data_IF_335377543129
#
_entry.id   IF_335377543129
#
_cell.length_a   1.000
_cell.length_b   1.000
_cell.length_c   1.000
_cell.angle_alpha   90.00
_cell.angle_beta   90.00
_cell.angle_gamma   90.00
#
_symmetry.space_group_name_H-M   'P 1'
#
loop_
_entity.id
_entity.type
_entity.pdbx_description
1 polymer ?
#
# COMPACT_ATOMS: atom_id res chain seq x y z
N UNK A 1 0.29 -20.72 8.46
CA UNK A 1 1.57 -19.48 8.82
C UNK A 1 0.63 -18.76 7.24
N UNK A 2 0.71 -16.95 7.43
CA UNK A 2 0.16 -16.72 6.95
C UNK A 2 0.68 -16.42 5.54
N UNK A 3 0.57 -16.81 4.23
CA UNK A 3 0.79 -16.65 3.35
C UNK A 3 1.12 -15.80 2.32
N UNK A 4 -0.10 -15.36 2.72
CA UNK A 4 0.02 -13.43 2.25
C UNK A 4 1.00 -12.78 2.31
N UNK A 5 2.19 -12.92 3.30
CA UNK A 5 3.64 -11.89 3.34
C UNK A 5 4.87 -12.98 2.60
N UNK A 6 4.71 -13.89 2.00
CA UNK A 6 5.45 -14.94 1.51
C UNK A 6 6.31 -14.31 0.38
N UNK A 7 5.77 -13.40 -0.20
CA UNK A 7 5.98 -12.46 -1.34
C UNK A 7 6.96 -11.07 -0.92
N UNK A 8 6.52 -11.01 0.48
CA UNK A 8 7.44 -9.37 0.93
C UNK A 8 9.15 -9.86 0.73
N UNK A 9 9.56 -9.34 0.07
CA UNK A 9 11.46 -9.27 -0.06
C UNK A 9 11.74 -7.97 -0.69
N UNK A 10 13.39 -7.65 -0.18
CA UNK A 10 13.80 -6.50 -0.95
C UNK A 10 13.64 -6.09 -2.62
N UNK A 11 13.96 -7.38 -3.07
CA UNK A 11 14.11 -7.40 -4.44
C UNK A 11 12.40 -6.99 -5.50
N UNK A 12 11.15 -7.99 -4.49
CA UNK A 12 10.14 -7.88 -5.17
C UNK A 12 9.12 -6.51 -4.67
N UNK A 13 9.63 -6.14 -3.73
CA UNK A 13 9.54 -4.34 -3.81
C UNK A 13 10.00 -3.41 -4.61
N UNK A 14 11.12 -3.43 -4.71
CA UNK A 14 12.21 -2.33 -5.66
C UNK A 14 11.32 -3.10 -7.01
N UNK A 15 11.04 -4.26 -7.76
CA UNK A 15 10.04 -4.34 -8.42
C UNK A 15 9.00 -3.66 -8.98
N UNK A 16 8.33 -3.45 -8.03
CA UNK A 16 6.66 -2.99 -8.06
C UNK A 16 6.63 -1.95 -8.45
N UNK A 17 5.81 -1.91 -9.80
CA UNK A 17 5.71 -0.71 -10.33
C UNK A 17 3.99 -0.25 -10.24
N UNK A 18 2.80 -0.86 -10.13
CA UNK A 18 2.07 -0.82 -10.13
C UNK A 18 0.85 -1.46 -8.78
N UNK A 19 -0.12 -1.28 -8.40
CA UNK A 19 -0.91 -1.77 -7.40
C UNK A 19 -2.56 -1.39 -7.81
N UNK A 20 -3.03 -2.21 -7.44
CA UNK A 20 -4.81 -2.08 -6.85
C UNK A 20 -4.95 -1.55 -5.82
N UNK A 21 -5.26 -0.80 -5.38
CA UNK A 21 -6.05 -0.34 -3.81
C UNK A 21 -7.11 -0.46 -3.31
N UNK A 22 -7.40 -0.62 -2.25
CA UNK A 22 -8.80 -0.22 -1.38
C UNK A 22 -8.84 1.11 -1.06
N UNK A 23 -10.35 1.26 -0.48
CA UNK A 23 -10.66 2.31 -0.40
C UNK A 23 -9.52 2.77 1.55
N UNK A 24 -9.11 2.11 2.27
CA UNK A 24 -9.02 1.91 3.26
C UNK A 24 -7.14 2.62 3.74
N UNK A 25 -6.61 1.65 2.85
CA UNK A 25 -5.39 1.79 2.13
C UNK A 25 -5.12 3.47 2.15
N UNK A 26 -5.99 3.79 0.66
CA UNK A 26 -6.43 5.24 0.47
C UNK A 26 -5.66 6.55 1.44
N UNK A 27 -7.08 5.69 2.66
CA UNK A 27 -7.40 7.01 3.67
C UNK A 27 -6.15 7.41 4.43
N UNK A 28 -5.99 5.65 4.91
CA UNK A 28 -4.53 5.94 5.45
C UNK A 28 -3.23 6.99 5.19
N UNK A 29 -2.89 6.41 4.00
CA UNK A 29 -1.70 7.04 3.14
C UNK A 29 -1.90 8.45 3.16
N UNK A 30 -3.54 9.03 2.72
CA UNK A 30 -3.81 9.86 2.85
C UNK A 30 -3.70 11.23 3.95
N UNK A 31 -4.08 10.60 5.05
CA UNK A 31 -4.03 10.73 6.71
C UNK A 31 -2.93 10.72 7.49
N UNK A 32 -1.94 10.03 6.81
CA UNK A 32 -0.48 10.06 6.79
C UNK A 32 0.34 11.20 6.02
N UNK A 33 -0.51 11.64 5.54
CA UNK A 33 0.15 12.74 4.46
C UNK A 33 1.20 12.22 3.08
N UNK A 34 1.19 11.33 2.89
CA UNK A 34 2.39 10.63 1.67
C UNK A 34 1.51 10.24 0.42
N UNK A 35 -0.13 10.16 0.47
CA UNK A 35 -0.44 9.74 -1.00
C UNK A 35 0.36 10.13 -1.88
N UNK A 36 0.21 11.83 -1.96
CA UNK A 36 0.70 12.40 -3.08
C UNK A 36 1.92 12.00 -3.67
N UNK A 37 3.31 12.05 -2.84
CA UNK A 37 4.24 11.17 -3.22
C UNK A 37 4.33 9.55 -3.31
N UNK A 38 3.60 8.78 -2.72
CA UNK A 38 3.21 7.72 -2.92
C UNK A 38 2.58 7.54 -4.63
N UNK A 39 1.99 8.07 -5.24
CA UNK A 39 1.11 8.46 -6.58
C UNK A 39 2.59 8.53 -7.61
N UNK A 40 3.48 9.00 -7.19
CA UNK A 40 4.80 9.92 -7.86
C UNK A 40 5.58 8.81 -7.64
N UNK A 41 5.86 7.68 -6.87
CA UNK A 41 6.45 6.66 -6.56
C UNK A 41 6.24 5.84 -7.53
N UNK A 42 4.81 4.87 -7.49
CA UNK A 42 3.90 4.19 -7.71
C UNK A 42 2.61 4.30 -8.43
N UNK A 43 2.47 3.93 -9.72
CA UNK A 43 0.93 3.79 -10.06
C UNK A 43 -0.02 2.88 -8.85
N UNK A 44 -0.63 3.60 -8.85
CA UNK A 44 -1.85 3.25 -8.25
C UNK A 44 -3.07 3.37 -9.01
N UNK A 45 -4.25 2.59 -9.14
CA UNK A 45 -5.07 1.94 -9.41
C UNK A 45 -6.61 1.38 -8.65
N UNK A 46 -7.11 1.78 -8.94
CA UNK A 46 -8.45 1.30 -8.40
C UNK A 46 -9.94 1.19 -8.82
N UNK A 47 -11.04 0.32 -8.25
CA UNK A 47 -11.73 -0.05 -9.21
C UNK A 47 -13.44 0.99 -9.19
N UNK A 48 -13.92 1.47 -9.34
CA UNK A 48 -14.92 2.29 -9.42
C UNK A 48 -15.72 2.41 -7.81
N UNK A 49 -16.13 1.09 -7.29
CA UNK A 49 -16.23 1.05 -6.36
C UNK A 49 -15.85 1.93 -4.74
N UNK A 50 -14.34 1.68 -5.09
CA UNK A 50 -13.32 2.91 -4.27
C UNK A 50 -13.61 3.97 -4.32
N UNK A 51 -13.18 4.58 -5.28
CA UNK A 51 -14.02 5.87 -5.75
C UNK A 51 -15.20 6.60 -5.14
N UNK A 52 -16.52 5.25 -5.21
CA UNK A 52 -17.49 5.69 -4.69
C UNK A 52 -17.65 5.80 -2.57
N UNK A 53 -16.50 4.90 -2.36
CA UNK A 53 -16.99 5.29 -0.65
C UNK A 53 -16.00 6.58 -0.35
N UNK A 54 -14.80 7.06 -1.04
CA UNK A 54 -14.03 8.04 -0.71
C UNK A 54 -15.08 8.79 -0.74
N UNK A 55 -15.71 9.11 -2.40
CA UNK A 55 -17.00 10.30 -1.96
C UNK A 55 -18.12 10.09 -1.11
N UNK A 56 -18.48 9.32 -0.60
CA UNK A 56 -19.60 9.37 0.62
C UNK A 56 -19.25 9.67 1.87
N UNK A 57 -17.42 9.88 1.82
CA UNK A 57 -16.73 10.18 2.94
C UNK A 57 -16.32 11.49 2.96
N UNK A 58 -16.58 11.76 1.88
CA UNK A 58 -16.37 13.06 1.71
C UNK A 58 -14.48 13.48 1.58
N UNK A 59 -14.03 12.78 0.68
CA UNK A 59 -12.50 12.51 1.00
C UNK A 59 -12.03 13.09 -0.60
N UNK A 60 -12.30 14.05 -0.99
CA UNK A 60 -11.48 14.69 -2.32
C UNK A 60 -10.64 15.63 -2.34
N UNK A 61 -9.48 14.81 -1.74
CA UNK A 61 -7.80 15.17 -1.95
C UNK A 61 -7.84 15.09 -3.74
N UNK A 62 -6.94 16.63 -3.41
CA UNK A 62 -6.10 16.45 -5.15
C UNK A 62 -5.34 15.24 -5.59
N UNK A 63 -4.73 14.50 -4.25
CA UNK A 63 -4.03 13.19 -4.46
C UNK A 63 -4.83 11.88 -4.82
N UNK A 64 -6.01 11.90 -4.85
CA UNK A 64 -6.92 10.86 -5.46
C UNK A 64 -7.38 11.00 -7.01
N UNK A 65 -7.23 12.20 -7.40
CA UNK A 65 -7.15 12.55 -8.76
C UNK A 65 -6.23 12.10 -9.70
N UNK A 66 -4.84 11.93 -8.77
CA UNK A 66 -3.69 11.29 -9.25
C UNK A 66 -3.83 9.69 -9.35
N UNK A 67 -4.81 8.96 -8.91
CA UNK A 67 -5.14 7.37 -8.69
C UNK A 67 -6.29 7.30 -10.39
N UNK A 68 -5.32 6.57 -10.96
CA UNK A 68 -5.78 5.78 -12.00
C UNK A 68 -7.05 5.24 -12.17
N UNK A 69 -8.33 5.66 -12.70
CA UNK A 69 -9.45 4.86 -12.75
C UNK A 69 -9.21 3.53 -13.74
N UNK A 70 -9.85 2.03 -12.92
CA UNK A 70 -9.80 1.01 -14.10
C UNK A 70 -10.98 1.46 -15.31
N UNK A 71 -10.42 1.91 -16.68
CA UNK A 71 -12.06 1.89 -17.62
C UNK A 71 -12.43 1.23 -17.95
N UNK A 72 -12.46 -0.17 -17.06
CA UNK A 72 -12.97 -1.43 -17.66
C UNK A 72 -14.98 -0.62 -17.28
N UNK A 73 -15.82 -1.73 -18.08
CA UNK A 73 -17.07 -0.85 -17.87
C UNK A 73 -17.71 -1.91 -16.99
N UNK A 74 -18.35 -0.44 -15.83
CA UNK A 74 -18.97 -0.94 -14.32
C UNK A 74 -19.81 -2.08 -14.50
N UNK A 75 -20.42 -3.05 -15.43
CA UNK A 75 -20.99 -4.33 -15.99
C UNK A 75 -20.02 -5.47 -14.95
N UNK A 76 -18.46 -5.22 -15.30
CA UNK A 76 -17.67 -6.24 -14.49
C UNK A 76 -17.84 -6.69 -12.92
N UNK A 77 -18.28 -5.01 -12.43
CA UNK A 77 -18.01 -4.62 -10.68
C UNK A 77 -19.57 -4.65 -10.51
N UNK A 78 -20.52 -5.21 -11.27
CA UNK A 78 -21.86 -4.64 -11.09
C UNK A 78 -22.55 -5.83 -9.98
N UNK A 79 -23.09 -5.63 -9.13
CA UNK A 79 -23.15 -6.89 -7.45
C UNK A 79 -22.30 -7.13 -7.17
N UNK A 80 -20.85 -6.91 -7.29
CA UNK A 80 -19.75 -7.14 -5.92
C UNK A 80 -19.90 -6.11 -5.32
N UNK A 81 -19.15 -6.50 -3.91
CA UNK A 81 -18.85 -6.11 -2.89
C UNK A 81 -17.75 -5.14 -3.07
N UNK A 82 -17.12 -3.75 -2.46
CA UNK A 82 -16.29 -3.43 -2.98
C UNK A 82 -14.57 -4.37 -2.64
N UNK A 83 -14.30 -5.16 -1.38
CA UNK A 83 -13.35 -5.57 -1.19
C UNK A 83 -13.38 -6.98 -2.84
N UNK A 84 -14.36 -7.22 -3.31
CA UNK A 84 -14.33 -8.21 -4.55
C UNK A 84 -13.85 -7.55 -5.65
N UNK A 85 -14.64 -6.27 -5.62
CA UNK A 85 -13.92 -5.17 -6.89
C UNK A 85 -12.44 -5.35 -7.03
N UNK A 86 -11.70 -5.14 -5.52
CA UNK A 86 -10.34 -5.04 -5.81
C UNK A 86 -9.47 -6.04 -5.89
N UNK A 87 -10.10 -7.31 -5.50
CA UNK A 87 -9.63 -8.41 -5.69
C UNK A 87 -9.82 -8.93 -7.17
N UNK A 88 -10.65 -9.00 -7.81
CA UNK A 88 -11.06 -8.95 -9.51
C UNK A 88 -10.55 -8.28 -10.24
N UNK A 89 -10.39 -6.85 -9.87
CA UNK A 89 -9.12 -5.52 -10.55
C UNK A 89 -7.90 -5.74 -10.66
N UNK A 90 -7.35 -6.43 -9.30
CA UNK A 90 -5.97 -7.26 -9.17
C UNK A 90 -5.80 -8.27 -10.38
N UNK A 91 -6.25 -9.33 -9.78
CA UNK A 91 -6.41 -10.69 -11.06
C UNK A 91 -6.01 -10.11 -12.09
N UNK A 92 -7.29 -9.07 -13.51
CA UNK A 92 -7.14 -9.08 -14.07
C UNK A 92 -6.39 -8.08 -15.09
N UNK A 93 -5.79 -7.32 -13.82
CA UNK A 93 -4.19 -6.60 -14.29
C UNK A 93 -2.93 -7.26 -14.11
N UNK A 94 -3.33 -8.04 -13.35
CA UNK A 94 -1.81 -8.89 -12.89
C UNK A 94 -0.77 -8.04 -11.96
N UNK A 95 -2.04 -7.24 -11.25
CA UNK A 95 -1.38 -6.73 -10.16
C UNK A 95 -1.16 -6.78 -8.93
N UNK A 96 -0.54 -6.30 -8.42
CA UNK A 96 -0.44 -6.73 -6.71
C UNK A 96 -1.46 -6.18 -6.01
N UNK A 97 -2.57 -6.34 -5.14
CA UNK A 97 -3.44 -5.30 -4.15
C UNK A 97 -2.36 -4.58 -2.98
N UNK A 98 -2.98 -3.52 -2.55
CA UNK A 98 -2.34 -2.64 -1.80
C UNK A 98 -3.81 -2.43 -0.74
N UNK A 99 -3.53 -2.96 0.47
CA UNK A 99 -4.51 -3.16 1.54
C UNK A 99 -4.16 -3.75 2.84
N UNK A 100 -4.89 -2.92 3.63
CA UNK A 100 -4.34 -2.83 5.37
C UNK A 100 -5.79 -3.86 6.14
N UNK A 101 -6.43 -4.33 5.02
CA UNK A 101 -7.09 -5.57 5.28
C UNK A 101 -6.55 -6.66 5.33
N UNK A 102 -6.49 -7.71 6.32
CA UNK A 102 -5.49 -8.97 6.19
C UNK A 102 -6.45 -9.93 5.77
N UNK A 103 -7.70 -9.76 5.64
CA UNK A 103 -9.23 -10.18 5.18
C UNK A 103 -9.30 -10.06 3.62
N UNK A 104 -9.02 -8.98 2.96
CA UNK A 104 -8.87 -8.98 1.47
C UNK A 104 -7.19 -9.39 0.97
N UNK A 105 -6.48 -9.62 1.72
CA UNK A 105 -4.89 -10.00 1.42
C UNK A 105 -5.16 -11.33 1.92
N UNK A 106 -5.60 -12.23 2.38
CA UNK A 106 -5.84 -13.32 2.49
C UNK A 106 -6.86 -13.66 1.53
N UNK A 107 -7.98 -13.23 1.04
CA UNK A 107 -8.50 -13.85 -0.40
C UNK A 107 -7.60 -13.36 -2.00
N UNK A 108 -6.73 -12.13 -1.82
CA UNK A 108 -6.04 -12.19 -2.55
C UNK A 108 -4.65 -12.99 -3.10
N UNK A 109 -4.41 -14.10 -1.66
CA UNK A 109 -3.25 -14.63 -1.51
C UNK A 109 -3.78 -16.21 -2.36
N UNK A 110 -5.44 -16.25 -1.82
CA UNK A 110 -6.31 -17.06 -2.57
C UNK A 110 -6.11 -17.51 -3.91
N UNK A 111 -5.87 -16.78 -4.52
CA UNK A 111 -5.55 -16.27 -6.00
C UNK A 111 -4.33 -16.30 -6.30
N UNK A 112 -3.25 -16.66 -5.69
CA UNK A 112 -1.53 -16.26 -6.18
C UNK A 112 -1.33 -14.82 -6.25
N UNK A 113 -1.93 -13.99 -5.59
CA UNK A 113 -2.27 -12.45 -6.12
C UNK A 113 -1.74 -11.61 -4.66
N UNK A 114 -0.29 -10.91 -4.83
CA UNK A 114 0.83 -10.43 -4.05
C UNK A 114 -0.15 -9.46 -3.37
N UNK A 115 -0.08 -9.48 -1.92
CA UNK A 115 -0.78 -8.47 -0.94
C UNK A 115 0.11 -7.53 -0.41
N UNK A 116 0.17 -6.17 -0.25
CA UNK A 116 1.11 -5.20 -0.03
C UNK A 116 0.20 -4.25 1.54
N UNK A 117 1.12 -3.71 2.52
CA UNK A 117 0.31 -2.73 2.97
C UNK A 117 0.87 -1.04 2.80
N UNK A 118 -0.24 -0.35 3.15
CA UNK A 118 0.58 1.03 3.42
C UNK A 118 1.90 1.49 3.82
N UNK A 119 2.39 0.50 4.12
CA UNK A 119 3.30 0.38 5.51
C UNK A 119 4.68 0.05 4.70
N UNK A 120 4.68 -1.56 4.02
CA UNK A 120 5.58 -1.33 2.70
C UNK A 120 5.24 -0.60 1.76
N UNK A 121 4.18 0.43 1.34
CA UNK A 121 4.62 1.37 0.45
C UNK A 121 5.67 2.43 0.94
N UNK A 122 5.47 2.86 2.18
CA UNK A 122 6.07 3.60 2.63
C UNK A 122 7.44 3.50 2.63
N UNK A 123 8.33 2.19 3.24
CA UNK A 123 9.35 1.33 2.45
C UNK A 123 9.80 1.88 1.03
N UNK A 124 8.97 1.14 0.20
CA UNK A 124 8.92 1.63 -1.40
C UNK A 124 9.67 2.52 -1.90
N UNK A 125 9.00 3.93 -1.02
CA UNK A 125 9.36 5.33 -1.14
C UNK A 125 10.59 5.44 -0.57
N UNK A 126 11.16 4.90 0.46
CA UNK A 126 11.99 5.11 0.95
C UNK A 126 13.59 4.75 0.42
N UNK A 127 13.20 3.08 -0.06
CA UNK A 127 13.93 2.56 -1.38
C UNK A 127 14.14 3.09 -2.83
N UNK A 128 13.45 3.78 -2.82
CA UNK A 128 13.78 4.72 -4.18
C UNK A 128 14.15 6.00 -4.14
N UNK A 129 14.42 6.59 -2.96
CA UNK A 129 14.70 7.72 -2.54
C UNK A 129 13.53 9.16 -2.95
N UNK A 130 12.41 8.48 -3.06
CA UNK A 130 11.40 9.28 -3.25
C UNK A 130 11.27 9.88 -1.50
N UNK A 131 11.08 9.84 -0.43
CA UNK A 131 11.42 10.25 0.50
C UNK A 131 12.57 9.87 1.32
N UNK A 132 13.33 11.65 2.04
CA UNK A 132 14.24 11.52 2.69
C UNK A 132 13.76 10.60 4.28
N UNK A 133 15.00 10.04 4.77
CA UNK A 133 14.75 9.38 5.82
C UNK A 133 13.97 10.41 6.85
N UNK A 134 14.13 11.53 7.41
CA UNK A 134 13.54 12.56 8.01
C UNK A 134 11.89 12.14 7.51
N UNK A 135 11.77 12.83 6.47
CA UNK A 135 10.74 12.70 5.74
C UNK A 135 9.47 11.33 5.76
N UNK A 136 10.78 10.41 5.85
CA UNK A 136 9.61 8.63 5.97
C UNK A 136 9.31 8.52 7.85
N UNK A 137 10.29 9.28 8.44
CA UNK A 137 10.50 9.47 10.03
C UNK A 137 8.68 9.78 10.05
N UNK A 138 8.43 10.83 9.75
CA UNK A 138 7.45 11.88 9.78
C UNK A 138 5.94 10.66 9.42
N UNK A 139 6.32 10.66 8.03
CA UNK A 139 5.12 9.56 7.77
C UNK A 139 5.06 8.55 8.06
N UNK A 140 5.90 7.71 8.54
CA UNK A 140 5.43 6.57 9.95
C UNK A 140 5.21 6.41 11.33
N UNK A 141 5.44 7.83 11.75
CA UNK A 141 4.60 8.13 12.83
C UNK A 141 3.77 8.35 12.33
N UNK A 142 3.05 9.55 11.69
CA UNK A 142 1.66 9.91 11.54
C UNK A 142 0.97 8.09 11.48
N UNK A 143 1.16 7.49 10.28
CA UNK A 143 0.61 6.18 9.60
C UNK A 143 0.59 5.56 11.04
N UNK A 144 1.52 5.38 12.08
CA UNK A 144 1.54 4.73 13.19
C UNK A 144 0.22 4.71 14.28
N UNK A 145 0.24 6.38 14.00
CA UNK A 145 -1.45 6.56 14.74
C UNK A 145 -2.83 6.67 14.37
N UNK A 146 -2.87 5.93 12.81
CA UNK A 146 -4.18 5.91 12.34
C UNK A 146 -4.27 4.28 12.21
N UNK A 147 -2.99 3.51 11.86
CA UNK A 147 -3.22 1.76 12.00
C UNK A 147 -2.88 0.75 13.26
N UNK A 148 -3.41 0.37 13.30
CA UNK A 148 -2.68 -0.62 14.24
C UNK A 148 -2.65 -2.07 13.49
N UNK A 149 -1.22 -2.50 12.97
CA UNK A 149 -0.99 -3.80 12.77
C UNK A 149 -1.26 -4.71 13.30
N UNK A 150 -1.81 -5.64 12.52
CA UNK A 150 -1.49 -7.65 13.01
C UNK A 150 0.23 -7.48 13.78
N UNK A 151 0.67 -7.92 14.56
CA UNK A 151 2.11 -8.46 14.94
C UNK A 151 2.73 -9.17 13.63
N UNK A 152 2.10 -9.73 13.03
CA UNK A 152 3.01 -11.00 11.63
C UNK A 152 3.21 -9.64 10.42
N UNK A 153 2.25 -8.46 10.55
CA UNK A 153 2.36 -7.51 9.43
C UNK A 153 3.17 -6.51 9.72
N UNK A 154 3.41 -5.90 11.16
CA UNK A 154 4.49 -5.27 11.61
C UNK A 154 5.88 -5.69 11.89
N UNK A 155 6.03 -7.04 11.90
CA UNK A 155 7.54 -7.50 11.92
C UNK A 155 7.47 -7.62 10.76
N UNK A 156 7.29 -8.54 9.23
CA UNK A 156 7.77 -7.86 8.19
C UNK A 156 8.13 -6.93 7.79
N UNK A 157 7.26 -5.65 7.63
CA UNK A 157 7.96 -4.19 7.26
C UNK A 157 8.53 -3.75 8.04
N UNK A 158 9.24 -3.82 9.44
CA UNK A 158 10.56 -3.91 9.73
C UNK A 158 11.43 -4.24 9.90
N UNK A 159 11.21 -5.94 9.24
CA UNK A 159 12.60 -6.57 8.67
C UNK A 159 13.28 -6.39 7.36
N UNK A 160 11.84 -5.62 6.15
CA UNK A 160 11.92 -5.32 5.43
C UNK A 160 12.77 -4.02 5.63
N UNK A 161 12.16 -2.77 6.61
CA UNK A 161 13.35 -1.89 6.99
C UNK A 161 14.49 -1.63 7.31
N UNK A 162 14.78 -3.19 7.86
CA UNK A 162 16.37 -2.99 8.11
C UNK A 162 17.10 -3.43 6.66
N UNK A 163 16.33 -4.42 5.81
CA UNK A 163 16.84 -4.79 4.64
C UNK A 163 17.56 -3.22 3.74
N UNK A 164 16.80 -2.73 3.54
CA UNK A 164 16.62 -1.27 3.09
C UNK A 164 17.52 -0.51 3.33
N UNK A 165 17.60 -0.07 4.57
CA UNK A 165 18.66 0.73 5.35
C UNK A 165 19.80 0.52 5.26
N UNK A 166 20.26 -1.25 5.24
CA UNK A 166 21.95 -1.48 4.95
C UNK A 166 22.04 -1.57 2.98
N UNK A 167 20.73 -1.59 2.49
CA UNK A 167 21.10 -0.92 0.16
C UNK A 167 21.32 0.45 0.56
N UNK A 168 20.24 1.52 1.37
CA UNK A 168 20.69 2.73 1.06
C UNK A 168 21.60 3.49 1.58
N UNK A 169 22.68 2.89 2.52
CA UNK A 169 23.55 3.15 3.55
C UNK A 169 23.63 4.22 4.02
N UNK A 170 21.81 4.38 5.18
CA UNK A 170 21.33 4.77 5.69
C UNK A 170 21.87 4.97 7.15
N UNK A 171 22.24 3.19 7.74
CA UNK A 171 23.21 2.88 9.08
C UNK A 171 23.14 3.94 9.91
N UNK A 172 24.18 4.94 9.54
CA UNK A 172 24.82 5.27 10.58
C UNK A 172 23.79 6.84 11.69
N UNK A 173 22.46 7.04 11.83
CA UNK A 173 21.94 7.82 12.29
C UNK A 173 21.24 7.53 13.48
N UNK A 174 20.92 6.15 13.75
CA UNK A 174 20.09 5.41 14.71
C UNK A 174 20.73 4.88 15.73
N UNK A 175 21.02 5.15 17.01
CA UNK A 175 21.52 4.45 18.81
C UNK A 175 20.27 3.93 18.65
N UNK A 176 19.81 3.00 19.88
CA UNK A 176 18.91 2.94 20.78
C UNK A 176 19.12 3.53 21.92
N UNK A 177 18.65 4.54 21.97
CA UNK A 177 18.80 4.92 23.32
C UNK A 177 18.54 6.42 23.42
N UNK A 178 17.93 7.36 22.25
CA UNK A 178 17.48 8.66 22.51
C UNK A 178 16.13 8.45 22.52
#
# INVERSE_FOLDING_TARGET
MNDALAHLTLDTVRRLDKVVADTSSLIYAMRAGFLIPLTQTIRIIAPPGVFDELGERGDVSPAIAAIAHLEESDRVYEGYQVDAQVVVAADKTGCAVLSDDLRLLARAAERGIAGYTVRVMLELMLLRSTVDFDTYCRFKRSLSEQVRYALPLYVAAEELHWEIRKETGQEDRWKPGD
#
